data_IF_414669892664
#
_entry.id   IF_414669892664
#
_cell.length_a   1.000
_cell.length_b   1.000
_cell.length_c   1.000
_cell.angle_alpha   90.00
_cell.angle_beta   90.00
_cell.angle_gamma   90.00
#
_symmetry.space_group_name_H-M   'P 1'
#
loop_
_entity.id
_entity.type
_entity.pdbx_description
1 polymer ?
#
# COMPACT_ATOMS: atom_id res chain seq x y z
N UNK A 1 18.03 3.06 -7.20
CA UNK A 1 17.29 1.73 -6.68
C UNK A 1 16.41 1.46 -6.64
N UNK A 2 15.61 0.75 -6.73
CA UNK A 2 14.34 0.15 -7.44
C UNK A 2 13.57 0.10 -5.78
N UNK A 3 12.38 0.94 -5.86
CA UNK A 3 11.62 0.65 -4.76
C UNK A 3 10.35 -0.41 -5.06
N UNK A 4 10.70 -1.17 -5.62
CA UNK A 4 9.99 -2.29 -5.84
C UNK A 4 9.18 -2.87 -4.47
N UNK A 5 8.23 -2.37 -4.56
CA UNK A 5 7.61 -3.21 -2.79
C UNK A 5 6.83 -4.43 -3.40
N UNK A 6 7.49 -5.61 -2.60
CA UNK A 6 7.02 -6.94 -2.74
C UNK A 6 5.88 -7.45 -1.97
N UNK A 7 5.11 -8.57 -2.30
CA UNK A 7 4.15 -8.67 -1.08
C UNK A 7 3.97 -8.80 0.13
N UNK A 8 5.43 -9.73 0.60
CA UNK A 8 6.02 -9.34 2.03
C UNK A 8 5.59 -8.66 2.79
N UNK A 9 6.06 -7.02 2.03
CA UNK A 9 5.89 -5.81 2.42
C UNK A 9 4.50 -5.41 2.15
N UNK A 10 3.96 -5.19 1.75
CA UNK A 10 2.07 -5.16 1.87
C UNK A 10 1.49 -5.57 2.36
N UNK A 11 1.68 -7.32 2.91
CA UNK A 11 1.07 -7.88 3.80
C UNK A 11 1.07 -7.57 5.28
N UNK A 12 2.61 -7.15 5.42
CA UNK A 12 3.25 -7.07 7.00
C UNK A 12 2.61 -5.21 7.08
N UNK A 13 2.25 -4.78 5.75
CA UNK A 13 1.14 -3.12 6.32
C UNK A 13 -0.08 -3.34 6.95
N UNK A 14 -0.26 -4.71 6.37
CA UNK A 14 -2.19 -4.34 6.87
C UNK A 14 -2.84 -4.85 5.49
N UNK A 15 -2.07 -4.85 4.35
CA UNK A 15 -3.09 -4.46 3.24
C UNK A 15 -3.32 -5.74 2.67
N UNK A 16 -3.93 -5.67 1.87
CA UNK A 16 -4.76 -6.98 1.10
C UNK A 16 -4.36 -6.61 -0.57
N UNK A 17 -3.33 -7.41 -1.35
CA UNK A 17 -3.44 -7.25 -2.73
C UNK A 17 -4.10 -6.50 -3.79
N UNK A 18 -5.19 -6.39 -3.38
CA UNK A 18 -5.98 -5.73 -3.91
C UNK A 18 -6.56 -4.50 -3.66
N UNK A 19 -6.08 -4.04 -2.00
CA UNK A 19 -5.91 -2.52 -1.95
C UNK A 19 -4.70 -1.96 -2.12
N UNK A 20 -3.55 -2.77 -2.54
CA UNK A 20 -2.63 -2.44 -3.15
C UNK A 20 -2.91 -1.94 -4.51
N UNK A 21 -3.36 -2.53 -5.30
CA UNK A 21 -3.77 -2.60 -6.39
C UNK A 21 -4.33 -1.11 -6.91
N UNK A 22 -5.69 -0.74 -6.14
CA UNK A 22 -6.60 0.31 -5.82
C UNK A 22 -5.40 1.45 -5.64
N UNK A 23 -4.26 1.40 -4.32
CA UNK A 23 -3.78 2.99 -4.34
C UNK A 23 -3.10 3.18 -5.60
N UNK A 24 -2.61 1.86 -6.12
CA UNK A 24 -1.51 1.99 -7.86
C UNK A 24 -2.75 2.77 -8.88
N UNK A 25 -3.72 2.25 -8.68
CA UNK A 25 -4.93 3.25 -9.32
C UNK A 25 -4.69 4.28 -9.08
N UNK A 26 -5.09 4.77 -8.38
CA UNK A 26 -5.06 6.34 -7.59
C UNK A 26 -3.94 7.08 -7.79
N UNK A 27 -3.14 6.46 -7.69
CA UNK A 27 -1.85 7.72 -7.83
C UNK A 27 -1.34 7.51 -9.05
N UNK A 28 -1.69 6.42 -9.94
CA UNK A 28 -1.19 6.40 -11.44
C UNK A 28 0.01 6.02 -11.58
N UNK A 29 0.75 5.23 -10.42
CA UNK A 29 1.69 4.98 -10.17
C UNK A 29 2.20 4.22 -9.23
N UNK A 30 3.14 3.20 -9.28
CA UNK A 30 3.34 2.45 -7.92
C UNK A 30 3.75 3.41 -6.51
N UNK A 31 3.42 3.36 -5.69
CA UNK A 31 3.59 3.92 -4.36
C UNK A 31 4.63 3.55 -4.12
N UNK A 32 5.71 4.14 -3.19
CA UNK A 32 6.54 3.78 -2.56
C UNK A 32 6.23 3.31 -0.97
N UNK A 33 7.55 2.94 -0.15
CA UNK A 33 6.78 2.40 1.18
C UNK A 33 6.18 3.60 1.89
N UNK A 34 6.68 4.66 1.91
CA UNK A 34 6.07 6.00 2.99
C UNK A 34 4.79 6.27 2.38
N UNK A 35 4.03 6.12 1.43
CA UNK A 35 2.95 6.22 0.70
C UNK A 35 2.08 5.63 1.15
N UNK A 36 2.97 3.95 1.05
CA UNK A 36 2.05 2.84 1.73
C UNK A 36 1.75 2.52 3.00
N UNK A 37 2.64 3.13 3.85
CA UNK A 37 2.49 3.60 5.22
C UNK A 37 1.01 4.04 5.89
N UNK A 38 1.04 5.33 4.65
CA UNK A 38 0.57 6.30 5.08
C UNK A 38 -1.19 5.55 5.16
N UNK A 39 -1.15 4.89 3.38
CA UNK A 39 -2.52 4.32 3.01
C UNK A 39 -2.80 3.54 4.11
N UNK A 40 -1.85 2.83 4.75
CA UNK A 40 -2.18 1.32 5.84
C UNK A 40 -3.31 2.28 6.85
N UNK A 41 -2.00 3.06 7.04
CA UNK A 41 -2.64 3.51 8.61
C UNK A 41 -4.48 3.73 8.14
N UNK A 42 -4.27 4.99 7.02
CA UNK A 42 -5.87 5.47 7.05
C UNK A 42 -7.28 4.27 6.82
N UNK A 43 -6.55 3.33 6.10
CA UNK A 43 -7.65 2.23 5.95
C UNK A 43 -7.55 1.26 6.86
N UNK A 44 -6.60 1.61 7.87
CA UNK A 44 -6.73 0.59 9.03
C UNK A 44 -7.65 1.55 10.19
N UNK A 45 -7.69 2.64 10.25
CA UNK A 45 -8.55 3.66 10.64
C UNK A 45 -9.85 3.40 10.13
N UNK A 46 -10.10 3.33 8.62
CA UNK A 46 -11.58 3.29 8.34
C UNK A 46 -12.13 2.04 8.52
N UNK A 47 -11.37 1.03 8.78
CA UNK A 47 -12.16 -0.71 8.83
C UNK A 47 -12.15 -0.84 10.43
N UNK A 48 -12.34 -0.59 11.58
CA UNK A 48 -12.31 -0.16 12.27
C UNK A 48 -13.97 -0.73 12.74
#
# INVERSE_FOLDING_TARGET
MTSKISKDIILRLGLKYHEFEEIKHILKRHPNLTELSIFSAMWSEHCS
#
